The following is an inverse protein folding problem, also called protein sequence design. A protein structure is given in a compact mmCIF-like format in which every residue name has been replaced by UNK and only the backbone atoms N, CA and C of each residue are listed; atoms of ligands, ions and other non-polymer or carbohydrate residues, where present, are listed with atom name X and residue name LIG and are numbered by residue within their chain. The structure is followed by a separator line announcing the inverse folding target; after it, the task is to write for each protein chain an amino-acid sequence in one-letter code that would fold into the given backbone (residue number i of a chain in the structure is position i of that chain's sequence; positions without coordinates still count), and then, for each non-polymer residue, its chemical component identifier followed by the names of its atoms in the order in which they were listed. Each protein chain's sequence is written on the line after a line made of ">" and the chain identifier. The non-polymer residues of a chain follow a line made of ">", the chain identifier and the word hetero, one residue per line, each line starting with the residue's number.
data_IF_642103468562
#
_entry.id   IF_642103468562
#
_cell.length_a   1.000
_cell.length_b   1.000
_cell.length_c   1.000
_cell.angle_alpha   90.00
_cell.angle_beta   90.00
_cell.angle_gamma   90.00
#
_symmetry.space_group_name_H-M   'P 1'
#
loop_
_entity.id
_entity.type
_entity.pdbx_description
1 polymer ?
#
# COMPACT_ATOMS: atom_id res chain seq x y z
N UNK A 1 -44.60 -49.48 4.00
CA UNK A 1 -42.89 -49.68 4.97
C UNK A 1 -42.00 -50.00 4.29
N UNK A 2 -41.34 -49.04 3.34
CA UNK A 2 -40.06 -48.52 4.18
C UNK A 2 -40.18 -47.35 3.62
N UNK A 3 -40.30 -45.96 4.29
CA UNK A 3 -39.64 -44.89 3.57
C UNK A 3 -38.50 -44.83 3.06
N UNK A 4 -37.67 -44.30 2.10
CA UNK A 4 -36.61 -43.92 1.71
C UNK A 4 -36.60 -42.29 2.17
N UNK A 5 -35.72 -41.93 3.04
CA UNK A 5 -35.62 -40.63 3.63
C UNK A 5 -34.59 -39.96 2.49
N UNK A 6 -34.75 -38.88 1.44
CA UNK A 6 -34.22 -38.44 0.57
C UNK A 6 -33.72 -36.93 1.63
N UNK A 7 -31.94 -37.43 1.94
CA UNK A 7 -31.36 -36.72 2.96
C UNK A 7 -31.11 -35.50 1.60
N UNK A 8 -31.60 -34.07 1.74
CA UNK A 8 -31.21 -33.26 1.25
C UNK A 8 -30.03 -32.78 2.05
N UNK A 9 -29.01 -32.73 1.85
CA UNK A 9 -27.78 -32.11 1.85
C UNK A 9 -27.60 -30.73 1.26
N UNK A 10 -28.17 -29.97 2.36
CA UNK A 10 -28.07 -28.48 2.31
C UNK A 10 -26.80 -27.89 2.60
N UNK A 11 -25.94 -27.87 1.36
CA UNK A 11 -24.62 -27.29 1.51
C UNK A 11 -24.93 -25.68 1.75
N UNK A 12 -24.98 -25.58 2.89
CA UNK A 12 -24.79 -23.95 3.10
C UNK A 12 -22.90 -23.54 2.89
N UNK A 13 -23.27 -23.03 1.80
CA UNK A 13 -21.87 -22.41 1.52
C UNK A 13 -21.77 -20.76 2.57
N UNK A 14 -21.71 -21.21 3.62
CA UNK A 14 -21.12 -19.61 4.39
C UNK A 14 -20.78 -18.77 3.66
N UNK A 15 -21.54 -17.62 3.33
CA UNK A 15 -21.07 -16.42 3.33
C UNK A 15 -20.43 -15.66 4.25
N UNK A 16 -19.25 -16.04 4.15
CA UNK A 16 -18.69 -14.80 4.18
C UNK A 16 -17.09 -15.14 4.61
N UNK A 17 -16.30 -15.36 3.70
CA UNK A 17 -14.78 -15.34 3.66
C UNK A 17 -14.81 -13.52 3.51
N UNK A 18 -14.64 -13.11 5.21
CA UNK A 18 -14.25 -11.90 5.26
C UNK A 18 -12.53 -11.60 5.03
N UNK A 19 -11.94 -11.77 3.63
CA UNK A 19 -10.70 -11.80 3.53
C UNK A 19 -10.17 -11.06 4.57
N UNK A 20 -9.11 -12.26 5.44
CA UNK A 20 -8.55 -11.49 6.53
C UNK A 20 -7.40 -10.63 6.20
N UNK A 21 -6.78 -9.36 6.53
CA UNK A 21 -6.47 -8.50 5.95
C UNK A 21 -4.63 -9.42 5.59
N UNK A 22 -4.28 -9.54 4.58
CA UNK A 22 -2.95 -10.08 4.38
C UNK A 22 -1.69 -9.60 5.24
N UNK A 23 -1.10 -10.95 5.15
CA UNK A 23 0.08 -10.03 6.39
C UNK A 23 1.34 -10.49 6.13
N UNK A 24 2.41 -9.57 6.45
CA UNK A 24 3.67 -9.51 6.21
C UNK A 24 4.64 -9.66 7.13
N UNK A 25 5.30 -10.58 7.17
CA UNK A 25 6.40 -11.26 8.35
C UNK A 25 7.76 -10.36 8.06
N UNK A 26 8.16 -9.10 8.69
CA UNK A 26 8.94 -8.55 8.23
C UNK A 26 10.29 -9.17 8.69
N UNK A 27 11.00 -9.74 8.36
CA UNK A 27 12.76 -10.37 8.54
C UNK A 27 13.86 -9.80 9.11
N UNK A 28 14.67 -10.16 9.75
CA UNK A 28 15.85 -9.38 10.41
C UNK A 28 16.64 -8.51 8.87
N UNK A 29 17.08 -7.48 9.15
CA UNK A 29 17.26 -7.07 7.76
C UNK A 29 19.12 -6.85 7.67
N UNK A 30 19.75 -7.52 6.51
CA UNK A 30 20.83 -7.57 6.20
C UNK A 30 21.68 -5.87 5.89
N UNK A 31 22.77 -5.94 6.28
CA UNK A 31 23.34 -4.80 6.03
C UNK A 31 24.91 -5.08 5.33
N UNK A 32 25.53 -3.86 4.70
CA UNK A 32 26.71 -4.22 4.31
C UNK A 32 27.99 -3.87 5.24
N UNK A 33 29.14 -4.05 5.12
CA UNK A 33 30.16 -4.04 5.93
C UNK A 33 30.30 -3.23 6.76
N UNK A 34 30.03 -2.07 6.61
CA UNK A 34 30.68 -0.81 6.94
C UNK A 34 28.92 0.14 7.82
N UNK A 35 27.62 -0.86 7.88
CA UNK A 35 26.84 -0.37 8.37
C UNK A 35 26.92 -0.64 10.13
N UNK A 36 25.95 -0.54 10.85
CA UNK A 36 26.39 -0.97 12.05
C UNK A 36 25.14 -1.66 12.21
N UNK A 37 25.03 -2.81 13.29
CA UNK A 37 23.72 -3.58 13.28
C UNK A 37 22.34 -2.56 13.70
N UNK A 38 23.21 -1.54 15.24
CA UNK A 38 22.06 -0.98 15.08
C UNK A 38 21.40 0.35 14.67
N UNK A 39 22.26 0.74 13.20
CA UNK A 39 21.59 1.60 12.15
C UNK A 39 20.57 0.63 11.10
N UNK A 40 21.24 -0.38 11.51
CA UNK A 40 20.06 -1.40 10.14
C UNK A 40 19.12 -1.77 11.00
N UNK A 41 18.94 -2.08 11.95
CA UNK A 41 17.44 -2.22 13.38
C UNK A 41 17.12 -0.86 13.22
N UNK A 42 17.64 0.27 13.26
CA UNK A 42 16.68 1.39 12.98
C UNK A 42 15.69 1.76 11.65
N UNK A 43 16.87 1.41 10.63
CA UNK A 43 16.10 1.72 9.11
C UNK A 43 14.93 0.12 9.11
N UNK A 44 14.93 -1.16 9.83
CA UNK A 44 14.43 -1.86 9.84
C UNK A 44 13.04 -1.56 10.41
N UNK A 45 13.20 -0.89 11.66
CA UNK A 45 11.86 -0.49 12.47
C UNK A 45 10.86 1.17 11.81
N UNK A 46 11.81 1.79 11.76
CA UNK A 46 10.85 2.69 10.71
C UNK A 46 10.21 2.11 9.38
N UNK A 47 11.22 0.95 8.49
CA UNK A 47 10.30 0.50 7.63
C UNK A 47 9.07 -0.43 7.60
N UNK A 48 9.08 -0.93 9.04
CA UNK A 48 7.60 -1.46 9.64
C UNK A 48 6.91 -0.28 10.28
N UNK A 49 6.89 0.83 11.00
CA UNK A 49 6.12 1.92 11.02
C UNK A 49 5.42 2.12 9.56
N UNK A 50 5.90 2.58 8.32
CA UNK A 50 6.14 2.54 7.13
C UNK A 50 4.86 2.13 6.91
N UNK A 51 4.96 0.72 6.81
CA UNK A 51 4.09 -0.58 6.46
C UNK A 51 3.03 -0.35 7.03
N UNK A 52 2.93 -0.26 8.32
CA UNK A 52 2.10 -0.18 9.01
C UNK A 52 0.88 1.01 9.31
N UNK A 53 1.51 1.99 8.65
CA UNK A 53 1.31 3.10 8.90
C UNK A 53 -0.22 3.51 8.35
N UNK A 54 -1.02 2.67 7.28
CA UNK A 54 -1.71 3.07 6.35
C UNK A 54 -2.73 1.42 6.58
N UNK A 55 -2.61 0.49 8.17
CA UNK A 55 -3.73 -0.41 7.78
C UNK A 55 -3.94 -1.23 6.88
N UNK A 56 -2.51 -1.07 5.68
CA UNK A 56 -3.64 -2.08 4.76
C UNK A 56 -2.91 -3.57 4.57
N UNK A 57 -1.58 -3.93 5.70
CA UNK A 57 -1.54 -5.12 5.69
C UNK A 57 -0.70 -5.44 7.57
N UNK A 58 -1.09 -6.84 7.68
CA UNK A 58 -0.83 -6.94 9.09
C UNK A 58 0.85 -7.14 9.04
N UNK A 59 1.30 -6.18 10.08
CA UNK A 59 2.90 -6.68 9.49
C UNK A 59 3.16 -7.38 11.44
N UNK A 60 3.55 -8.23 10.83
CA UNK A 60 4.11 -9.60 12.08
C UNK A 60 6.07 -9.17 11.96
N UNK A 61 6.13 -9.07 12.92
CA UNK A 61 8.04 -9.19 13.34
C UNK A 61 8.67 -10.49 13.76
N UNK A 62 9.26 -11.20 12.51
CA UNK A 62 10.20 -12.43 12.78
C UNK A 62 10.57 -12.10 14.18
N UNK A 63 11.00 -11.31 14.96
CA UNK A 63 11.68 -11.76 16.37
C UNK A 63 10.85 -11.78 17.24
N UNK A 64 9.22 -11.28 17.45
CA UNK A 64 8.80 -12.05 18.61
C UNK A 64 7.35 -12.82 17.66
N UNK A 65 7.09 -12.76 16.53
CA UNK A 65 5.84 -13.77 16.32
C UNK A 65 6.52 -15.00 15.58
N UNK A 66 7.68 -15.37 15.64
CA UNK A 66 8.43 -16.52 14.97
C UNK A 66 7.33 -17.72 15.15
N UNK A 67 6.95 -18.44 13.73
CA UNK A 67 6.08 -19.10 13.67
C UNK A 67 4.74 -18.72 13.67
N UNK A 68 4.75 -17.43 12.98
CA UNK A 68 3.11 -16.83 12.63
C UNK A 68 3.20 -17.49 11.28
N UNK A 69 1.59 -17.63 10.82
CA UNK A 69 1.48 -17.87 9.47
C UNK A 69 1.33 -16.60 8.64
N UNK A 70 2.09 -15.75 7.58
CA UNK A 70 2.06 -14.97 7.07
C UNK A 70 1.83 -15.38 5.42
N UNK A 71 1.35 -14.02 4.63
CA UNK A 71 0.54 -14.39 3.37
C UNK A 71 2.23 -13.73 2.73
N UNK A 72 2.72 -12.96 3.27
CA UNK A 72 4.18 -12.26 2.62
C UNK A 72 5.31 -12.54 3.22
N UNK A 73 6.69 -12.51 3.31
CA UNK A 73 7.73 -11.70 3.53
C UNK A 73 8.31 -10.64 2.90
N UNK A 74 8.59 -10.03 4.30
CA UNK A 74 9.58 -8.21 3.91
C UNK A 74 11.07 -9.16 3.99
N UNK A 75 11.73 -8.84 3.41
CA UNK A 75 13.34 -8.96 3.10
C UNK A 75 14.11 -7.47 3.10
N UNK A 76 14.80 -7.34 3.41
CA UNK A 76 15.49 -5.90 3.94
C UNK A 76 17.05 -5.83 3.49
N UNK A 77 17.65 -5.28 3.09
CA UNK A 77 19.37 -5.08 2.95
C UNK A 77 19.25 -3.22 3.07
N UNK A 78 20.09 -3.40 4.17
CA UNK A 78 20.82 -1.59 4.16
C UNK A 78 21.91 -1.76 3.54
N UNK A 79 22.15 -1.24 2.43
CA UNK A 79 23.35 -1.23 1.19
C UNK A 79 24.64 -0.68 1.82
N UNK A 80 24.41 0.88 2.21
CA UNK A 80 24.91 1.67 2.52
C UNK A 80 24.37 2.83 3.42
N UNK A 81 25.06 3.28 4.23
CA UNK A 81 24.95 4.65 5.44
C UNK A 81 26.21 5.61 4.84
N UNK A 82 25.97 6.68 3.76
CA UNK A 82 26.76 7.89 3.33
C UNK A 82 26.71 9.04 4.25
N UNK A 83 27.82 9.41 4.87
CA UNK A 83 27.60 10.50 6.08
C UNK A 83 28.23 11.76 5.05
N UNK A 84 28.56 12.82 4.54
CA UNK A 84 28.60 13.72 4.58
C UNK A 84 29.15 14.95 4.88
N UNK A 85 30.46 15.62 5.30
CA UNK A 85 31.19 16.59 6.07
C UNK A 85 30.60 17.77 5.49
N UNK A 86 30.71 18.92 5.85
CA UNK A 86 30.73 20.05 5.32
C UNK A 86 30.90 21.42 6.52
N UNK A 87 31.19 22.43 5.98
CA UNK A 87 31.47 23.46 6.95
C UNK A 87 30.11 24.70 6.63
N UNK A 88 29.93 25.86 7.02
CA UNK A 88 29.31 26.81 7.21
C UNK A 88 29.75 28.11 8.18
N UNK A 89 29.55 29.30 8.41
CA UNK A 89 30.13 30.00 9.14
C UNK A 89 29.96 29.45 10.56
N UNK A 90 28.84 28.71 10.50
CA UNK A 90 28.65 27.81 12.21
C UNK A 90 29.60 26.73 12.43
N UNK A 91 30.46 26.34 11.67
CA UNK A 91 31.54 25.16 11.69
C UNK A 91 30.89 24.05 10.96
N UNK A 92 31.57 22.91 11.51
CA UNK A 92 31.33 21.62 10.85
C UNK A 92 29.55 21.24 10.63
N UNK A 93 29.23 20.74 9.59
CA UNK A 93 28.25 20.24 9.05
C UNK A 93 28.20 18.65 8.79
N UNK A 94 26.74 18.40 8.91
CA UNK A 94 26.68 17.04 8.39
C UNK A 94 25.33 16.85 7.60
N UNK A 95 25.11 15.90 6.70
CA UNK A 95 24.10 15.41 6.07
C UNK A 95 24.36 13.30 5.78
N UNK A 96 23.46 12.80 5.86
CA UNK A 96 23.74 11.56 5.45
C UNK A 96 22.48 10.94 4.58
N UNK A 97 22.83 10.17 3.89
CA UNK A 97 21.90 9.22 2.84
C UNK A 97 22.00 7.91 3.03
N UNK A 98 21.30 7.10 2.93
CA UNK A 98 20.79 5.96 3.38
C UNK A 98 20.19 4.86 2.00
N UNK A 99 20.87 4.26 1.72
CA UNK A 99 20.92 3.26 0.64
C UNK A 99 20.34 1.85 1.46
N UNK A 100 19.00 1.45 0.60
CA UNK A 100 18.25 0.16 1.18
C UNK A 100 17.28 -0.24 0.16
N UNK A 101 17.70 -1.73 0.42
CA UNK A 101 16.58 -2.27 -0.88
C UNK A 101 15.76 -3.39 0.00
N UNK A 102 14.33 -3.48 -0.60
CA UNK A 102 13.38 -4.44 0.23
C UNK A 102 12.42 -4.52 -1.24
N UNK A 103 12.50 -6.70 -0.65
CA UNK A 103 12.39 -7.33 -1.81
C UNK A 103 10.53 -7.98 -0.79
N UNK A 104 9.53 -8.31 -1.63
CA UNK A 104 8.60 -8.58 -1.14
C UNK A 104 8.36 -10.03 -1.99
N UNK A 105 7.63 -11.02 -1.10
CA UNK A 105 8.07 -12.65 -1.42
C UNK A 105 6.49 -12.98 -0.86
N UNK A 106 6.17 -13.43 -1.99
CA UNK A 106 4.38 -14.44 -1.52
C UNK A 106 4.56 -15.73 -0.97
N UNK A 107 4.64 -16.37 -0.31
CA UNK A 107 5.18 -17.51 0.58
C UNK A 107 4.02 -18.62 -0.33
N UNK A 108 2.96 -18.23 -0.72
CA UNK A 108 2.19 -19.21 -1.20
C UNK A 108 2.65 -20.51 -2.05
N UNK A 109 3.55 -19.45 -2.85
CA UNK A 109 4.38 -19.85 -4.09
C UNK A 109 6.01 -19.54 -4.77
N UNK A 110 6.30 -18.68 -3.42
CA UNK A 110 7.29 -18.48 -3.43
C UNK A 110 7.81 -16.86 -4.66
N UNK A 111 6.89 -16.35 -5.36
CA UNK A 111 6.81 -15.70 -6.31
C UNK A 111 7.34 -14.18 -5.71
N UNK A 112 8.36 -13.48 -6.19
CA UNK A 112 8.80 -12.34 -5.69
C UNK A 112 7.85 -11.65 -6.23
N UNK A 113 7.44 -10.57 -5.57
CA UNK A 113 5.99 -9.68 -5.98
C UNK A 113 6.21 -7.94 -6.35
N UNK A 114 7.53 -7.89 -5.32
CA UNK A 114 8.23 -6.94 -5.78
C UNK A 114 9.69 -6.83 -5.23
N UNK A 115 10.75 -5.88 -5.81
CA UNK A 115 11.79 -5.42 -5.31
C UNK A 115 12.45 -4.22 -5.56
N UNK A 116 12.70 -3.38 -4.50
CA UNK A 116 13.08 -2.12 -4.86
C UNK A 116 13.98 -1.61 -3.56
N UNK A 117 14.61 -0.47 -4.73
CA UNK A 117 15.72 0.22 -3.96
C UNK A 117 15.19 1.59 -3.54
N UNK A 118 15.96 2.21 -2.53
CA UNK A 118 15.34 3.16 -1.90
C UNK A 118 16.35 4.10 -1.53
N UNK A 119 16.59 5.19 -1.89
CA UNK A 119 17.03 6.29 -1.35
C UNK A 119 16.61 7.48 -0.49
N UNK A 120 17.18 6.99 1.09
CA UNK A 120 16.66 7.92 2.28
C UNK A 120 17.44 8.98 2.73
N UNK A 121 17.57 10.55 2.13
CA UNK A 121 18.16 11.50 2.37
C UNK A 121 17.93 12.31 3.38
N UNK A 122 18.63 12.92 4.27
CA UNK A 122 18.35 13.91 5.56
C UNK A 122 17.60 15.04 5.08
N UNK A 123 16.57 14.82 5.01
CA UNK A 123 15.64 16.42 4.13
C UNK A 123 15.69 17.77 4.31
N UNK A 124 16.72 18.73 4.29
CA UNK A 124 15.97 19.88 3.56
C UNK A 124 16.84 20.28 2.75
N UNK A 125 16.55 21.59 1.44
CA UNK A 125 17.91 22.02 0.91
C UNK A 125 18.60 23.47 1.83
N UNK A 126 17.96 23.31 3.23
CA UNK A 126 18.17 23.76 4.45
C UNK A 126 19.07 23.39 5.65
N UNK A 127 18.76 21.87 5.59
CA UNK A 127 19.13 21.20 6.78
C UNK A 127 20.21 20.49 6.68
N UNK A 128 21.43 21.37 7.81
CA UNK A 128 22.88 20.79 7.63
C UNK A 128 22.92 20.53 9.37
N UNK A 129 23.05 19.36 10.13
CA UNK A 129 23.24 18.94 11.15
C UNK A 129 24.32 19.29 11.38
N UNK A 130 24.79 19.45 13.18
CA UNK A 130 25.87 19.69 13.92
C UNK A 130 26.54 18.13 13.86
N UNK A 131 26.09 16.83 14.12
CA UNK A 131 26.53 15.93 14.24
C UNK A 131 25.87 14.73 13.11
N UNK A 132 26.84 13.50 12.88
CA UNK A 132 26.86 12.90 12.37
C UNK A 132 25.46 12.14 12.72
N UNK A 133 25.32 11.45 13.84
CA UNK A 133 24.21 11.01 14.59
C UNK A 133 22.61 11.54 14.22
N UNK A 134 22.02 12.80 14.17
CA UNK A 134 21.17 13.83 13.75
C UNK A 134 20.78 13.54 12.54
N UNK A 135 22.35 13.71 11.30
CA UNK A 135 22.04 13.58 10.30
C UNK A 135 21.79 12.58 9.74
N UNK A 136 22.21 11.43 10.38
CA UNK A 136 21.65 9.77 9.79
C UNK A 136 20.01 9.20 10.69
N UNK A 137 19.76 9.72 11.45
CA UNK A 137 18.05 10.19 12.60
C UNK A 137 17.40 10.60 11.72
N UNK A 138 18.10 11.86 10.77
CA UNK A 138 17.15 12.55 10.14
C UNK A 138 16.74 11.68 8.75
N UNK A 139 17.70 11.13 7.99
CA UNK A 139 17.39 10.45 6.67
C UNK A 139 16.98 8.68 6.92
N UNK A 140 17.08 8.31 8.19
CA UNK A 140 15.98 7.39 8.71
C UNK A 140 14.07 8.09 8.97
N UNK A 141 14.52 9.38 9.45
CA UNK A 141 13.28 9.08 9.82
C UNK A 141 12.15 9.84 8.21
N UNK A 142 12.86 10.34 7.39
CA UNK A 142 12.47 9.89 6.16
C UNK A 142 11.77 9.04 5.08
N UNK A 143 12.70 7.89 5.59
CA UNK A 143 12.09 6.68 4.80
C UNK A 143 10.23 6.37 5.32
N UNK A 144 9.64 6.97 6.40
CA UNK A 144 8.47 7.06 7.10
C UNK A 144 7.48 7.61 5.19
N UNK A 145 8.29 8.50 4.59
CA UNK A 145 7.56 9.04 3.28
C UNK A 145 7.38 8.16 2.39
N UNK A 146 8.51 7.41 2.44
CA UNK A 146 8.42 6.38 0.92
C UNK A 146 7.81 5.65 0.85
N UNK A 147 7.76 4.66 2.00
CA UNK A 147 7.49 2.96 2.08
C UNK A 147 5.85 3.17 2.18
N UNK A 148 4.64 4.24 2.67
CA UNK A 148 3.25 4.14 2.43
C UNK A 148 3.22 4.06 1.04
N UNK A 149 3.83 4.81 -0.01
CA UNK A 149 3.59 4.64 -1.30
C UNK A 149 4.30 3.54 -1.83
N UNK A 150 5.34 2.99 -1.57
CA UNK A 150 5.52 1.59 -1.58
C UNK A 150 4.40 0.38 -1.35
N UNK A 151 3.71 0.47 -0.02
CA UNK A 151 2.53 -0.48 0.03
C UNK A 151 1.39 -0.20 -0.65
N UNK A 152 0.99 0.91 -1.10
CA UNK A 152 -0.01 1.32 -2.18
C UNK A 152 -0.03 0.39 -3.66
N UNK A 153 1.78 0.58 -3.37
CA UNK A 153 1.98 -0.38 -5.17
C UNK A 153 1.96 -1.72 -4.77
N UNK A 154 2.32 -2.26 -4.03
CA UNK A 154 2.61 -3.83 -3.80
C UNK A 154 1.57 -4.08 -3.16
N UNK A 155 0.51 -3.91 -2.57
CA UNK A 155 -0.65 -3.98 -1.57
C UNK A 155 -1.58 -3.32 -1.98
N UNK A 156 -2.23 -3.63 -3.44
CA UNK A 156 -3.49 -2.55 -3.87
C UNK A 156 -4.39 -3.27 -3.32
N UNK A 157 -5.38 -2.40 -2.95
CA UNK A 157 -6.89 -3.17 -2.79
C UNK A 157 -7.80 -2.63 -4.03
N UNK A 158 -8.50 -3.82 -4.30
CA UNK A 158 -9.58 -4.02 -5.23
C UNK A 158 -11.12 -3.64 -4.98
N UNK A 159 -11.88 -2.99 -5.59
CA UNK A 159 -13.22 -2.93 -4.77
C UNK A 159 -14.25 -2.59 -6.35
N UNK A 160 -15.27 -2.47 -5.40
CA UNK A 160 -16.23 -2.19 -6.69
C UNK A 160 -17.24 -0.93 -6.25
N UNK A 161 -17.61 -0.41 -7.14
CA UNK A 161 -18.37 0.68 -6.97
C UNK A 161 -19.56 0.49 -6.21
N UNK A 162 -20.28 0.93 -5.37
CA UNK A 162 -21.57 0.43 -4.98
C UNK A 162 -22.91 1.25 -5.95
N UNK A 163 -22.75 2.15 -5.64
CA UNK A 163 -23.69 3.28 -6.45
C UNK A 163 -23.23 4.25 -6.50
N UNK A 164 -23.69 5.32 -7.31
CA UNK A 164 -23.35 7.38 -7.33
C UNK A 164 -24.39 8.17 -6.49
N UNK A 165 -23.69 8.05 -5.21
CA UNK A 165 -24.65 8.80 -3.87
C UNK A 165 -24.92 10.37 -4.42
N UNK A 166 -24.15 10.79 -5.63
CA UNK A 166 -24.50 12.58 -6.15
C UNK A 166 -24.32 12.84 -7.99
N UNK A 167 -25.13 12.97 -8.89
CA UNK A 167 -25.18 13.33 -9.77
C UNK A 167 -25.31 14.76 -10.15
N UNK A 168 -25.05 15.83 -10.99
CA UNK A 168 -25.28 16.79 -11.64
C UNK A 168 -24.87 16.82 -13.58
N UNK A 169 -26.11 16.74 -13.98
CA UNK A 169 -25.88 16.58 -15.33
C UNK A 169 -25.35 15.77 -15.95
N UNK A 170 -25.87 14.53 -15.36
CA UNK A 170 -24.94 13.31 -16.00
C UNK A 170 -23.54 13.29 -15.88
N UNK A 171 -23.14 13.49 -14.77
CA UNK A 171 -21.81 14.00 -14.38
C UNK A 171 -21.71 13.19 -12.32
N UNK A 172 -20.93 12.26 -12.55
CA UNK A 172 -20.89 11.45 -11.32
C UNK A 172 -20.08 12.61 -10.41
N UNK A 173 -20.52 12.86 -8.88
CA UNK A 173 -19.68 13.60 -7.88
C UNK A 173 -18.80 12.73 -7.17
N UNK A 174 -19.99 12.21 -6.57
CA UNK A 174 -20.01 11.06 -5.41
C UNK A 174 -20.59 9.77 -5.70
N UNK A 175 -19.91 8.86 -5.07
CA UNK A 175 -19.56 7.28 -5.01
C UNK A 175 -19.47 6.63 -3.87
N UNK A 176 -20.59 5.61 -3.44
CA UNK A 176 -20.28 4.63 -2.36
C UNK A 176 -19.68 3.39 -3.34
N UNK A 177 -17.93 3.23 -2.25
CA UNK A 177 -17.31 1.98 -2.80
C UNK A 177 -17.25 0.57 -1.59
N UNK A 178 -16.87 -0.71 -1.96
CA UNK A 178 -16.63 -1.63 -1.14
C UNK A 178 -15.16 -1.89 -0.65
N UNK A 179 -14.94 -0.61 -0.71
CA UNK A 179 -13.37 -0.10 0.38
C UNK A 179 -13.77 0.41 1.87
N UNK A 180 -13.15 -0.08 2.73
CA UNK A 180 -13.31 0.68 4.57
C UNK A 180 -12.07 0.64 4.93
N UNK A 181 -12.40 0.78 6.47
CA UNK A 181 -11.18 0.88 7.23
C UNK A 181 -10.66 -0.98 7.10
N UNK A 182 -11.07 -1.91 7.16
CA UNK A 182 -10.17 -2.66 7.00
C UNK A 182 -9.66 -3.62 6.10
N UNK A 183 -10.12 -2.47 4.84
CA UNK A 183 -8.96 -2.48 3.51
C UNK A 183 -7.54 -1.42 3.73
N UNK A 184 -7.47 -0.75 4.90
CA UNK A 184 -6.93 -0.14 5.21
C UNK A 184 -7.12 1.34 4.29
N UNK A 185 -8.16 1.49 3.84
CA UNK A 185 -8.53 2.55 2.78
C UNK A 185 -8.50 3.95 4.06
N UNK A 186 -7.69 5.26 3.87
CA UNK A 186 -7.74 6.40 4.18
C UNK A 186 -8.25 7.60 4.01
N UNK A 187 -8.93 8.72 4.65
CA UNK A 187 -9.52 9.67 3.83
C UNK A 187 -8.52 10.39 3.56
N UNK A 188 -9.25 11.04 1.99
CA UNK A 188 -8.08 11.68 1.22
C UNK A 188 -7.45 10.94 0.14
N UNK A 189 -7.29 9.19 0.45
CA UNK A 189 -6.66 8.60 -0.48
C UNK A 189 -7.41 8.37 -2.01
N UNK A 190 -6.48 8.01 -3.28
CA UNK A 190 -6.34 8.22 -4.62
C UNK A 190 -7.35 6.66 -5.18
N UNK A 191 -8.12 6.97 -5.65
CA UNK A 191 -8.58 5.90 -6.41
C UNK A 191 -9.16 5.88 -7.82
N UNK A 192 -8.37 4.93 -8.43
CA UNK A 192 -8.95 4.90 -10.16
C UNK A 192 -10.60 4.06 -10.12
N UNK A 193 -10.98 4.64 -10.60
CA UNK A 193 -11.97 3.90 -11.50
C UNK A 193 -11.75 3.21 -12.94
N UNK A 194 -12.07 1.99 -12.73
CA UNK A 194 -11.74 1.47 -14.18
C UNK A 194 -12.91 0.62 -14.37
N UNK A 195 -13.07 -0.11 -15.80
CA UNK A 195 -14.08 -0.40 -16.66
C UNK A 195 -13.76 -1.68 -16.78
N UNK A 196 -13.85 -2.81 -16.80
CA UNK A 196 -13.60 -4.99 -17.21
C UNK A 196 -14.48 -4.44 -18.76
N UNK A 197 -13.66 -4.91 -19.49
CA UNK A 197 -13.80 -5.31 -20.90
C UNK A 197 -13.64 -6.45 -21.41
N UNK A 198 -13.89 -7.37 -22.17
CA UNK A 198 -13.17 -8.20 -22.89
C UNK A 198 -12.94 -8.23 -24.01
N UNK A 199 -12.00 -8.46 -24.42
CA UNK A 199 -11.20 -8.31 -25.94
C UNK A 199 -10.70 -10.36 -26.28
N UNK A 200 -11.10 -10.15 -27.47
CA UNK A 200 -10.38 -12.13 -27.78
C UNK A 200 -10.72 -12.77 -26.52
N UNK A 201 -11.56 -13.20 -25.26
CA UNK A 201 -12.14 -13.45 -24.45
C UNK A 201 -10.54 -12.99 -23.33
N UNK A 202 -10.20 -12.50 -23.44
CA UNK A 202 -9.17 -11.65 -22.34
C UNK A 202 -9.96 -10.53 -21.46
N UNK A 203 -9.57 -10.47 -20.54
CA UNK A 203 -10.04 -9.31 -19.52
C UNK A 203 -9.76 -8.43 -19.36
N UNK A 204 -9.47 -7.30 -20.10
CA UNK A 204 -8.74 -6.01 -19.84
C UNK A 204 -9.67 -4.56 -18.89
N UNK A 205 -8.79 -4.05 -18.10
CA UNK A 205 -9.69 -2.98 -17.13
C UNK A 205 -9.01 -1.44 -17.63
N UNK A 206 -10.16 -0.70 -18.09
CA UNK A 206 -9.53 0.61 -18.94
C UNK A 206 -10.00 1.62 -17.65
N UNK A 207 -9.43 2.67 -17.64
CA UNK A 207 -9.55 3.26 -16.45
C UNK A 207 -10.01 4.41 -17.40
N UNK A 208 -11.06 4.84 -16.24
CA UNK A 208 -12.41 6.13 -16.67
C UNK A 208 -12.51 7.13 -15.77
N UNK A 209 -11.86 7.15 -14.62
CA UNK A 209 -11.52 8.26 -14.00
C UNK A 209 -10.90 7.93 -12.89
N UNK A 210 -11.08 9.22 -11.29
CA UNK A 210 -10.57 9.27 -10.72
C UNK A 210 -10.97 9.53 -9.66
N UNK A 211 -11.34 9.21 -8.33
CA UNK A 211 -11.90 9.29 -7.18
C UNK A 211 -10.72 9.70 -5.84
N UNK A 212 -11.38 10.11 -5.17
CA UNK A 212 -10.83 10.61 -3.78
C UNK A 212 -12.00 10.34 -2.36
N UNK A 213 -11.19 9.54 -1.63
CA UNK A 213 -11.80 9.36 -0.54
C UNK A 213 -12.43 10.47 0.01
N UNK A 214 -13.57 10.67 0.39
CA UNK A 214 -13.76 11.99 1.20
C UNK A 214 -14.35 11.48 2.94
N UNK A 215 -15.11 10.17 2.78
CA UNK A 215 -15.34 9.60 4.53
C UNK A 215 -14.98 7.75 4.22
N UNK A 216 -14.30 7.08 5.26
CA UNK A 216 -14.61 6.35 5.87
C UNK A 216 -15.98 5.89 6.53
N UNK A 217 -16.85 5.29 5.92
CA UNK A 217 -18.07 5.26 6.80
C UNK A 217 -18.42 3.66 7.07
N UNK A 218 -17.25 2.72 7.18
CA UNK A 218 -17.40 1.54 7.99
C UNK A 218 -16.29 0.38 7.50
N UNK A 219 -15.96 -0.62 7.82
CA UNK A 219 -15.11 -2.29 7.58
C UNK A 219 -14.95 -2.09 6.17
N UNK A 220 -15.96 -1.88 5.45
CA UNK A 220 -16.07 -2.52 4.38
C UNK A 220 -16.75 -1.45 2.84
N UNK A 221 -16.97 -0.03 3.75
CA UNK A 221 -17.55 1.08 2.54
C UNK A 221 -17.26 2.25 2.92
N UNK A 222 -17.02 2.94 1.80
CA UNK A 222 -16.40 4.70 1.66
C UNK A 222 -17.19 5.48 1.03
N UNK A 223 -17.45 6.80 1.29
CA UNK A 223 -18.12 7.41 0.44
C UNK A 223 -16.83 8.48 0.01
N UNK A 224 -16.36 8.15 -1.60
CA UNK A 224 -15.87 9.03 -2.42
C UNK A 224 -16.28 9.92 -3.26
N UNK A 225 -15.97 11.23 -3.60
CA UNK A 225 -15.93 12.34 -4.68
C UNK A 225 -14.71 12.25 -5.19
N UNK A 226 -15.87 12.39 -6.89
CA UNK A 226 -15.29 12.19 -7.69
C UNK A 226 -14.32 13.32 -8.41
N UNK A 227 -13.22 13.17 -8.75
CA UNK A 227 -12.33 13.98 -9.10
C UNK A 227 -11.71 14.35 -10.80
N UNK A 228 -12.11 12.92 -11.59
CA UNK A 228 -11.69 13.44 -12.75
C UNK A 228 -12.89 12.27 -13.52
N UNK A 229 -12.73 12.44 -14.68
CA UNK A 229 -13.94 12.33 -15.42
C UNK A 229 -15.38 11.13 -14.54
N UNK A 230 -16.34 12.15 -14.08
CA UNK A 230 -17.14 12.32 -13.50
C UNK A 230 -18.84 11.81 -15.07
N UNK A 231 -18.62 12.04 -15.91
CA UNK A 231 -19.37 11.62 -17.03
C UNK A 231 -18.73 10.31 -17.29
N UNK A 232 -17.86 9.76 -17.83
CA UNK A 232 -17.65 8.56 -18.03
C UNK A 232 -17.85 7.71 -16.65
N UNK A 233 -18.00 7.95 -15.76
CA UNK A 233 -18.11 7.06 -14.13
C UNK A 233 -19.53 6.93 -15.06
N UNK A 234 -20.28 7.69 -14.88
CA UNK A 234 -21.64 8.36 -14.84
C UNK A 234 -22.37 7.17 -15.67
N UNK A 235 -21.88 7.40 -17.48
CA UNK A 235 -21.97 6.52 -18.09
C UNK A 235 -22.16 5.10 -17.73
N UNK A 236 -20.85 4.59 -17.39
CA UNK A 236 -20.39 3.25 -17.34
C UNK A 236 -20.88 2.69 -16.28
N UNK A 237 -21.93 3.15 -14.88
CA UNK A 237 -22.79 3.19 -13.63
C UNK A 237 -23.66 2.94 -14.47
N UNK A 238 -24.39 3.23 -15.40
CA UNK A 238 -25.74 3.62 -16.01
C UNK A 238 -26.01 2.40 -17.15
N UNK A 239 -24.41 2.02 -17.88
CA UNK A 239 -24.64 1.33 -19.09
C UNK A 239 -24.44 -0.63 -18.14
N UNK A 240 -23.47 -0.40 -17.69
CA UNK A 240 -22.41 -1.73 -17.12
C UNK A 240 -22.09 -1.61 -15.69
N UNK A 241 -22.31 -1.46 -14.86
CA UNK A 241 -22.32 -1.07 -13.38
C UNK A 241 -21.74 -2.05 -12.97
N UNK A 242 -22.10 -3.76 -12.84
CA UNK A 242 -21.23 -4.81 -13.02
C UNK A 242 -19.43 -5.08 -13.19
N UNK A 243 -19.06 -4.35 -14.30
CA UNK A 243 -18.38 -3.85 -14.67
C UNK A 243 -17.31 -2.97 -13.82
N UNK A 244 -17.50 -2.42 -13.63
CA UNK A 244 -16.89 -1.65 -12.73
C UNK A 244 -16.30 -1.47 -11.52
N UNK A 245 -15.03 -1.56 -11.54
CA UNK A 245 -14.39 -1.43 -10.42
C UNK A 245 -13.50 -0.46 -9.75
N UNK A 246 -12.94 0.02 -8.32
CA UNK A 246 -11.81 0.61 -8.29
C UNK A 246 -10.57 -0.44 -7.79
N UNK A 247 -9.46 0.56 -7.72
CA UNK A 247 -8.13 0.15 -6.95
C UNK A 247 -7.48 1.46 -6.53
N UNK A 248 -6.80 1.13 -5.90
CA UNK A 248 -6.35 2.19 -5.10
C UNK A 248 -4.96 2.47 -5.91
N UNK A 249 -4.62 4.05 -5.98
CA UNK A 249 -3.70 4.71 -6.95
C UNK A 249 -2.46 4.50 -6.46
N UNK A 250 -1.27 4.19 -7.72
CA UNK A 250 -0.41 4.61 -7.40
C UNK A 250 0.37 5.70 -7.51
N UNK A 251 1.05 6.18 -6.70
CA UNK A 251 1.96 7.30 -6.76
C UNK A 251 3.14 7.27 -7.94
N UNK A 252 2.94 7.30 -9.47
CA UNK A 252 4.49 7.46 -10.33
C UNK A 252 5.36 7.86 -9.65
N UNK A 253 5.55 8.68 -8.77
CA UNK A 253 6.61 9.63 -8.63
C UNK A 253 7.94 8.74 -7.77
N UNK A 254 7.87 7.44 -7.70
CA UNK A 254 9.01 6.34 -7.23
C UNK A 254 9.32 5.78 -8.25
N UNK A 255 9.03 6.23 -9.57
CA UNK A 255 9.54 5.94 -10.77
C UNK A 255 10.61 6.75 -11.23
N UNK A 256 11.70 6.87 -10.43
CA UNK A 256 13.30 7.77 -10.93
C UNK A 256 12.90 7.77 -12.57
N UNK A 257 12.10 7.96 -13.32
CA UNK A 257 12.67 8.57 -14.74
C UNK A 257 12.52 9.93 -14.59
#
# INVERSE_FOLDING_TARGET
>A
MKHVLLFVSLLLFSLSSYAARESVLVKPFTHGTNVSENYSNSVRNKVMEGINSKGRVKVLDSATDDGAEADYTLDGQVVSITITKGSDDKGATYSAKINYQLKVTRISDNEIIATQTFDASSTSLFSKFRTELDAVNSAVDYIDAQIPDFVDEVFKSYGKVIEIAEVKKENAKKLYITLGSEDGILKGQKLDVRVQKSIGGRTIYKVIGEIKVESVEGADISLCKVTKEGKEIYKAMTETPDDVSVVTKVNQNILGL
#
